data_IF_906503266301
#
_entry.id   IF_906503266301
#
_cell.length_a   1.000
_cell.length_b   1.000
_cell.length_c   1.000
_cell.angle_alpha   90.00
_cell.angle_beta   90.00
_cell.angle_gamma   90.00
#
_symmetry.space_group_name_H-M   'P 1'
#
loop_
_entity.id
_entity.type
_entity.pdbx_description
1 polymer ?
#
# COMPACT_ATOMS: atom_id res chain seq x y z
N UNK A 1 -12.06 -17.86 -14.65
CA UNK A 1 -10.93 -17.78 -13.43
C UNK A 1 -10.16 -19.02 -13.64
N UNK A 2 -8.71 -19.41 -13.10
CA UNK A 2 -8.63 -20.59 -13.31
C UNK A 2 -9.08 -21.19 -11.78
N UNK A 3 -9.47 -22.39 -11.59
CA UNK A 3 -9.97 -23.18 -9.96
C UNK A 3 -8.36 -23.10 -9.25
N UNK A 4 -8.95 -22.60 -7.96
CA UNK A 4 -7.67 -22.47 -6.64
C UNK A 4 -6.99 -24.03 -6.57
N UNK A 5 -5.99 -24.01 -6.41
CA UNK A 5 -4.95 -25.39 -6.62
C UNK A 5 -5.74 -25.94 -5.60
N UNK A 6 -6.03 -27.38 -5.49
CA UNK A 6 -6.72 -28.17 -4.65
C UNK A 6 -6.04 -28.55 -3.24
N UNK A 7 -4.13 -28.40 -3.48
CA UNK A 7 -3.40 -28.61 -2.34
C UNK A 7 -3.21 -27.21 -1.72
N UNK A 8 -3.16 -26.06 -2.05
CA UNK A 8 -3.47 -24.96 -1.54
C UNK A 8 -4.42 -24.69 -0.50
N UNK A 9 -5.64 -25.27 -0.79
CA UNK A 9 -7.49 -25.61 -0.56
C UNK A 9 -7.18 -26.59 0.81
N UNK A 10 -6.52 -27.42 0.92
CA UNK A 10 -5.64 -28.57 1.55
C UNK A 10 -5.03 -28.04 2.86
N UNK A 11 -3.75 -27.20 2.29
CA UNK A 11 -2.74 -26.67 3.21
C UNK A 11 -3.62 -25.63 4.24
N UNK A 12 -4.29 -25.11 3.77
CA UNK A 12 -5.77 -24.22 4.53
C UNK A 12 -6.38 -24.49 5.84
N UNK A 13 -6.92 -26.26 5.53
CA UNK A 13 -7.27 -26.89 6.32
C UNK A 13 -7.15 -27.17 7.78
N UNK A 14 -8.05 -26.80 8.66
CA UNK A 14 -7.93 -26.75 10.24
C UNK A 14 -7.13 -25.49 10.60
N UNK A 15 -6.73 -24.28 9.89
CA UNK A 15 -6.26 -22.79 10.24
C UNK A 15 -7.79 -22.23 11.12
N UNK A 16 -7.71 -21.88 12.33
CA UNK A 16 -8.87 -20.95 12.99
C UNK A 16 -9.00 -20.13 12.22
N UNK A 17 -10.82 -20.16 12.04
CA UNK A 17 -11.21 -18.93 11.44
C UNK A 17 -11.63 -18.88 9.78
N UNK A 18 -10.63 -19.85 9.25
CA UNK A 18 -10.84 -20.41 7.81
C UNK A 18 -12.32 -21.25 7.40
N UNK A 19 -12.97 -20.24 6.19
CA UNK A 19 -14.10 -20.48 6.06
C UNK A 19 -13.64 -20.88 4.46
N UNK A 20 -13.81 -22.59 4.12
CA UNK A 20 -13.62 -22.72 2.48
C UNK A 20 -14.33 -22.45 1.55
N UNK A 21 -15.71 -22.27 2.23
CA UNK A 21 -16.45 -22.23 0.97
C UNK A 21 -16.62 -20.63 0.59
N UNK A 22 -16.93 -19.97 1.70
CA UNK A 22 -16.76 -18.56 1.66
C UNK A 22 -15.25 -17.79 1.12
N UNK A 23 -14.19 -18.74 1.18
CA UNK A 23 -12.92 -18.33 0.84
C UNK A 23 -12.96 -18.49 -0.78
N UNK A 24 -13.55 -20.01 -0.85
CA UNK A 24 -13.48 -20.17 -2.90
C UNK A 24 -14.70 -19.19 -3.46
N UNK A 25 -16.11 -19.16 -2.70
CA UNK A 25 -17.08 -17.81 -3.22
C UNK A 25 -16.55 -16.81 -4.07
N UNK A 26 -15.70 -15.99 -2.91
CA UNK A 26 -14.90 -14.63 -3.13
C UNK A 26 -14.09 -14.94 -4.21
N UNK A 27 -13.60 -15.88 -4.28
CA UNK A 27 -12.41 -15.93 -5.29
C UNK A 27 -13.08 -15.93 -6.41
N UNK A 28 -14.20 -16.80 -6.77
CA UNK A 28 -14.93 -17.46 -8.26
C UNK A 28 -15.17 -15.91 -8.44
N UNK A 29 -16.37 -15.41 -7.60
CA UNK A 29 -17.06 -14.20 -7.84
C UNK A 29 -15.92 -13.62 -8.91
N UNK A 30 -15.16 -13.37 -8.63
CA UNK A 30 -14.00 -12.07 -9.33
C UNK A 30 -14.03 -10.91 -9.45
N UNK A 31 -14.66 -10.68 -8.58
CA UNK A 31 -14.77 -8.90 -8.08
C UNK A 31 -13.54 -8.61 -7.19
N UNK A 32 -13.07 -7.45 -8.36
CA UNK A 32 -11.93 -6.45 -8.22
C UNK A 32 -11.94 -5.47 -7.20
N UNK A 33 -12.01 -5.93 -5.94
CA UNK A 33 -11.62 -4.46 -5.35
C UNK A 33 -10.81 -3.76 -4.89
N UNK A 34 -10.85 -2.53 -5.34
CA UNK A 34 -9.96 -1.47 -5.92
C UNK A 34 -10.07 -0.04 -5.33
N UNK A 35 -8.38 0.05 -4.28
CA UNK A 35 -8.41 1.08 -3.62
C UNK A 35 -7.56 1.99 -3.96
N UNK A 36 -7.72 3.01 -3.24
CA UNK A 36 -6.66 4.44 -3.33
C UNK A 36 -6.22 4.68 -1.79
N UNK A 37 -5.04 5.30 -1.63
CA UNK A 37 -4.16 5.87 -0.45
C UNK A 37 -4.08 7.49 -1.09
N UNK A 38 -4.91 8.06 -0.62
CA UNK A 38 -4.45 10.10 -0.61
C UNK A 38 -3.27 10.29 -0.24
N UNK A 39 -2.65 11.40 -1.23
CA UNK A 39 -1.52 12.01 -0.62
C UNK A 39 -1.91 13.46 -0.02
N UNK A 40 -1.59 13.15 1.70
CA UNK A 40 -2.17 15.09 2.35
C UNK A 40 -1.22 16.13 2.27
N UNK A 41 -0.38 15.56 1.57
CA UNK A 41 0.69 16.86 0.95
C UNK A 41 0.46 17.37 0.00
N UNK A 42 -0.16 16.65 -1.17
CA UNK A 42 -0.55 17.36 -2.56
C UNK A 42 -2.16 17.23 -2.59
N UNK A 43 -2.85 18.05 -1.74
CA UNK A 43 -4.43 18.27 -1.89
C UNK A 43 -4.22 18.48 -3.51
N UNK A 44 -5.56 18.43 -4.20
CA UNK A 44 -6.01 18.55 -5.25
C UNK A 44 -7.86 18.20 -5.38
N UNK A 45 -8.63 19.34 -5.71
CA UNK A 45 -10.16 19.03 -5.83
C UNK A 45 -10.55 18.20 -7.08
N UNK A 46 -9.35 17.92 -8.20
CA UNK A 46 -9.00 16.79 -9.37
C UNK A 46 -9.34 15.18 -8.84
N UNK A 47 -9.18 14.76 -7.47
CA UNK A 47 -9.76 13.92 -6.78
C UNK A 47 -10.96 13.70 -6.97
N UNK A 48 -11.92 14.34 -6.85
CA UNK A 48 -13.55 14.72 -6.97
C UNK A 48 -13.93 13.71 -8.47
N UNK A 49 -12.47 13.51 -9.69
CA UNK A 49 -13.09 13.02 -10.95
C UNK A 49 -12.90 11.74 -10.52
N UNK A 50 -12.37 11.34 -9.66
CA UNK A 50 -12.53 10.26 -9.36
C UNK A 50 -13.47 9.24 -8.67
N UNK A 51 -13.98 7.85 -9.07
CA UNK A 51 -14.85 7.00 -8.60
C UNK A 51 -15.16 6.85 -7.44
N UNK A 52 -14.93 7.50 -6.27
CA UNK A 52 -14.34 7.21 -5.02
C UNK A 52 -15.85 7.23 -4.80
N UNK A 53 -15.97 5.98 -3.68
CA UNK A 53 -16.76 5.13 -3.04
C UNK A 53 -16.74 5.24 -1.41
N UNK A 54 -16.90 4.18 -0.84
CA UNK A 54 -16.30 4.09 1.04
C UNK A 54 -15.16 4.41 1.59
N UNK A 55 -14.77 4.96 2.74
CA UNK A 55 -13.43 5.25 2.81
C UNK A 55 -13.22 4.04 3.99
N UNK A 56 -11.89 3.41 3.75
CA UNK A 56 -10.97 2.36 4.15
C UNK A 56 -11.06 2.50 6.04
N UNK A 57 -11.62 2.12 6.36
CA UNK A 57 -11.92 2.08 8.00
C UNK A 57 -10.82 1.92 8.92
N UNK A 58 -9.55 1.65 8.61
CA UNK A 58 -8.24 1.29 9.12
C UNK A 58 -7.44 2.58 8.68
N UNK A 59 -7.16 3.26 7.62
CA UNK A 59 -6.39 4.04 6.89
C UNK A 59 -7.40 5.37 6.47
N UNK A 60 -7.23 6.60 7.82
CA UNK A 60 -7.91 8.27 7.46
C UNK A 60 -8.15 8.27 5.87
N UNK A 61 -7.07 8.36 5.21
CA UNK A 61 -6.65 9.13 3.89
C UNK A 61 -6.70 7.16 2.53
N UNK A 62 -7.04 6.51 3.06
CA UNK A 62 -7.77 4.89 2.86
C UNK A 62 -9.28 5.33 1.87
N UNK A 63 -9.64 4.98 0.56
CA UNK A 63 -10.97 5.11 -0.12
C UNK A 63 -10.96 3.91 -1.01
N UNK A 64 -11.62 3.56 -1.19
CA UNK A 64 -12.24 2.23 -1.86
C UNK A 64 -13.01 2.88 -3.01
N UNK A 65 -12.59 2.23 -4.41
CA UNK A 65 -13.27 2.81 -5.62
C UNK A 65 -14.42 2.07 -6.06
N UNK A 66 -15.53 2.61 -6.56
CA UNK A 66 -16.81 1.73 -7.28
C UNK A 66 -16.81 1.13 -8.59
N UNK A 67 -15.44 1.63 -9.37
CA UNK A 67 -14.93 1.45 -10.21
C UNK A 67 -13.30 1.73 -10.93
N UNK A 68 -12.89 0.44 -11.58
CA UNK A 68 -11.46 1.02 -11.57
C UNK A 68 -10.62 2.04 -12.83
N UNK A 69 -10.76 2.95 -12.50
CA UNK A 69 -10.52 3.90 -13.68
C UNK A 69 -8.80 3.74 -14.00
N UNK A 70 -9.38 4.21 -15.47
CA UNK A 70 -7.46 4.15 -16.24
C UNK A 70 -6.59 4.90 -15.53
N UNK A 71 -5.40 4.55 -14.73
CA UNK A 71 -4.97 4.82 -13.82
C UNK A 71 -3.67 5.60 -14.67
N UNK A 72 -3.16 4.53 -15.51
CA UNK A 72 -2.24 5.22 -16.60
C UNK A 72 -2.23 6.46 -17.41
N UNK A 73 -3.68 7.36 -17.47
CA UNK A 73 -3.74 8.15 -18.20
C UNK A 73 -4.38 9.20 -17.19
N UNK A 74 -3.93 9.15 -16.01
CA UNK A 74 -4.88 10.03 -14.98
C UNK A 74 -3.49 11.25 -14.90
N UNK A 75 -3.51 12.27 -14.67
CA UNK A 75 -2.43 13.36 -14.49
C UNK A 75 -2.43 13.02 -13.09
N UNK A 76 -3.59 13.22 -11.94
CA UNK A 76 -3.48 13.37 -10.57
C UNK A 76 -2.61 12.02 -9.90
N UNK A 77 -2.90 10.64 -10.66
CA UNK A 77 -2.03 9.46 -10.39
C UNK A 77 -0.21 10.14 -10.07
N UNK A 78 -0.08 10.57 -11.97
CA UNK A 78 1.34 11.22 -12.07
C UNK A 78 1.55 12.24 -11.35
N UNK A 79 0.72 13.04 -10.87
CA UNK A 79 1.09 13.84 -10.20
C UNK A 79 1.87 13.74 -8.54
N UNK A 80 1.29 12.42 -7.98
CA UNK A 80 1.25 11.17 -6.99
C UNK A 80 0.50 12.41 -5.69
N UNK A 81 -0.73 12.58 -6.32
CA UNK A 81 -1.75 12.93 -5.24
C UNK A 81 -2.28 11.60 -4.70
N UNK A 82 -2.41 10.20 -5.02
CA UNK A 82 -2.16 9.54 -4.79
C UNK A 82 -1.95 8.34 -5.23
N UNK A 83 -1.76 6.92 -4.22
CA UNK A 83 -1.28 5.90 -4.44
C UNK A 83 -2.09 4.40 -5.03
N UNK A 84 -2.19 3.71 -5.74
CA UNK A 84 -3.21 2.74 -6.06
C UNK A 84 -2.43 1.51 -5.20
N UNK A 85 -3.33 1.25 -3.82
CA UNK A 85 -2.82 0.16 -3.09
C UNK A 85 -3.71 -0.11 -2.62
N UNK A 86 -3.89 -2.31 -2.37
CA UNK A 86 -4.46 -2.63 -2.13
C UNK A 86 -4.94 -2.16 -0.20
N UNK A 87 -6.43 -2.43 0.10
CA UNK A 87 -6.87 -1.65 1.08
C UNK A 87 -6.13 -2.40 2.40
N UNK A 88 -6.41 -3.87 2.55
CA UNK A 88 -5.42 -4.82 3.70
C UNK A 88 -3.90 -4.19 4.05
N UNK A 89 -3.04 -4.00 2.38
CA UNK A 89 -1.72 -3.37 2.86
C UNK A 89 -1.81 -2.22 3.51
N UNK A 90 -2.85 -1.78 3.40
CA UNK A 90 -2.77 0.36 4.27
C UNK A 90 -3.66 0.26 5.76
N UNK A 91 -3.54 -0.89 6.52
CA UNK A 91 -3.90 -1.54 7.50
C UNK A 91 -2.72 -1.18 8.63
N UNK A 92 -1.59 -1.23 8.00
CA UNK A 92 0.08 -0.92 8.66
C UNK A 92 -0.32 0.82 9.32
N UNK A 93 -1.02 1.85 8.38
CA UNK A 93 -1.45 2.85 8.98
C UNK A 93 -2.09 2.91 10.20
N UNK A 94 -3.21 2.26 10.79
CA UNK A 94 -3.46 1.67 11.57
C UNK A 94 -2.90 1.47 12.85
N UNK A 95 -1.94 0.32 12.51
CA UNK A 95 -0.72 -0.62 13.71
C UNK A 95 -0.02 0.89 14.06
N UNK A 96 0.59 1.63 13.17
CA UNK A 96 0.99 2.55 13.13
C UNK A 96 0.64 3.83 14.12
N UNK A 97 -0.22 4.10 13.61
CA UNK A 97 -1.26 5.24 14.89
C UNK A 97 -1.46 4.62 16.22
N UNK A 98 -1.87 3.42 16.28
CA UNK A 98 -2.15 2.86 17.65
C UNK A 98 -0.34 2.86 18.36
N UNK A 99 0.08 2.41 17.79
CA UNK A 99 1.74 1.98 18.29
C UNK A 99 2.30 3.50 19.06
N UNK A 100 2.23 4.78 17.88
CA UNK A 100 2.87 5.66 18.57
C UNK A 100 1.69 6.48 18.93
N UNK A 101 0.12 6.50 19.43
CA UNK A 101 -0.66 7.26 19.49
C UNK A 101 -0.42 7.94 21.07
N UNK A 102 0.08 7.55 21.64
CA UNK A 102 0.53 7.99 23.37
C UNK A 102 2.10 7.68 23.65
N UNK A 103 3.17 7.84 22.37
CA UNK A 103 4.75 7.70 22.20
C UNK A 103 5.09 8.46 21.46
N UNK A 104 6.64 8.75 21.66
CA UNK A 104 7.72 8.98 20.46
C UNK A 104 7.51 8.21 19.48
N UNK A 105 7.30 8.65 18.04
CA UNK A 105 7.88 7.95 16.68
C UNK A 105 9.31 7.87 16.80
N UNK A 106 9.40 6.77 16.56
CA UNK A 106 10.94 6.16 16.11
C UNK A 106 11.53 7.26 15.28
N UNK A 107 12.61 7.73 15.42
CA UNK A 107 13.59 8.70 14.40
C UNK A 107 14.27 8.07 13.06
N UNK A 108 14.22 6.84 13.10
CA UNK A 108 14.89 5.51 12.11
C UNK A 108 13.89 4.78 11.79
N UNK A 109 13.37 4.47 10.61
CA UNK A 109 12.39 2.93 9.89
C UNK A 109 13.36 2.69 8.71
N UNK A 110 13.27 1.13 8.87
CA UNK A 110 13.61 0.37 7.50
C UNK A 110 12.74 0.00 6.71
N UNK A 111 12.31 0.07 6.03
CA UNK A 111 11.45 -0.69 4.90
C UNK A 111 12.36 -1.37 3.71
N UNK A 112 12.02 -2.67 4.52
CA UNK A 112 13.26 -3.60 3.63
C UNK A 112 13.67 -3.96 2.91
N UNK A 113 11.77 -4.52 2.28
CA UNK A 113 11.37 -4.69 0.65
C UNK A 113 10.64 -3.98 0.42
N UNK A 114 11.01 -2.45 0.10
CA UNK A 114 9.97 -1.27 -0.27
C UNK A 114 9.27 -1.41 -2.07
N UNK A 115 10.09 -1.71 -2.65
CA UNK A 115 9.24 -2.35 -3.92
C UNK A 115 8.06 -2.79 -4.22
N UNK A 116 7.12 -2.38 -5.02
CA UNK A 116 7.02 -0.44 -5.80
C UNK A 116 6.59 0.83 -5.13
N UNK A 117 6.51 0.59 -3.60
CA UNK A 117 6.95 1.68 -3.04
C UNK A 117 5.68 2.32 -1.86
N UNK A 118 4.08 1.41 -2.27
CA UNK A 118 3.20 1.46 -1.60
C UNK A 118 3.53 1.41 0.47
N UNK A 119 3.96 0.47 0.76
CA UNK A 119 4.56 0.42 1.95
C UNK A 119 5.32 1.92 2.61
N UNK A 120 6.59 1.81 1.88
CA UNK A 120 7.39 3.01 1.90
C UNK A 120 6.78 4.67 2.05
N UNK A 121 6.15 4.91 0.87
CA UNK A 121 5.52 6.00 0.94
C UNK A 121 3.98 5.88 2.04
N UNK A 122 3.33 5.30 2.65
CA UNK A 122 2.73 5.05 3.79
C UNK A 122 3.53 5.45 5.29
N UNK A 123 5.06 5.16 5.51
CA UNK A 123 5.73 5.01 6.52
C UNK A 123 5.92 6.41 6.06
N UNK A 124 5.80 6.95 5.13
CA UNK A 124 6.48 8.56 4.72
C UNK A 124 5.33 9.43 5.47
N UNK A 125 3.93 9.26 4.85
CA UNK A 125 3.00 9.74 5.65
C UNK A 125 2.93 9.79 6.60
N UNK A 126 2.92 8.45 7.44
CA UNK A 126 2.20 8.35 8.92
C UNK A 126 3.12 8.56 9.53
N UNK A 127 4.73 8.63 9.19
CA UNK A 127 6.10 9.15 10.39
C UNK A 127 6.94 10.16 9.52
N UNK A 128 6.42 11.31 9.72
CA UNK A 128 6.58 12.86 8.53
C UNK A 128 7.97 13.26 9.44
N UNK A 129 8.33 12.72 10.71
CA UNK A 129 9.19 13.39 11.52
C UNK A 129 10.63 12.12 12.04
N UNK A 130 10.19 11.27 11.26
CA UNK A 130 11.17 9.96 11.08
C UNK A 130 11.96 10.09 9.62
N UNK A 131 13.19 9.50 9.62
CA UNK A 131 14.08 9.03 8.00
C UNK A 131 14.22 7.49 8.30
N UNK A 132 13.64 7.33 6.56
CA UNK A 132 13.16 6.22 6.29
C UNK A 132 13.90 5.76 5.17
N UNK A 133 14.65 4.11 5.41
CA UNK A 133 15.61 3.66 4.46
C UNK A 133 14.69 2.84 3.80
N UNK A 134 13.81 3.18 2.94
CA UNK A 134 13.47 1.78 1.60
C UNK A 134 14.17 1.32 0.77
N UNK A 135 14.64 0.17 1.17
CA UNK A 135 15.79 -0.99 0.37
C UNK A 135 14.88 -2.06 -0.05
N UNK A 136 15.22 -1.95 -1.18
CA UNK A 136 15.01 -3.18 -2.68
C UNK A 136 16.11 -3.77 -3.35
N UNK A 137 16.02 -5.17 -2.60
CA UNK A 137 17.32 -6.55 -3.67
C UNK A 137 16.70 -6.48 -4.88
N UNK A 138 15.88 -6.28 -5.17
CA UNK A 138 16.00 -6.34 -6.73
C UNK A 138 16.21 -5.70 -8.31
N UNK A 139 17.39 -5.09 -8.34
CA UNK A 139 18.14 -3.96 -9.34
C UNK A 139 16.73 -3.43 -9.62
N UNK A 140 16.39 -4.25 -10.50
CA UNK A 140 15.09 -4.29 -11.80
C UNK A 140 13.93 -3.68 -11.08
N UNK A 141 13.84 -3.81 -9.47
CA UNK A 141 12.24 -3.09 -9.07
C UNK A 141 12.87 -2.18 -8.26
N UNK A 142 14.24 -1.44 -8.32
CA UNK A 142 14.43 -0.07 -7.28
C UNK A 142 14.41 0.91 -8.40
N UNK A 143 14.17 0.85 -9.38
CA UNK A 143 13.52 1.92 -10.64
C UNK A 143 12.00 2.79 -10.30
N UNK A 144 11.48 1.34 -10.08
CA UNK A 144 9.86 1.94 -9.85
C UNK A 144 9.61 2.83 -8.18
N UNK A 145 10.17 1.89 -7.50
CA UNK A 145 10.71 2.49 -6.22
C UNK A 145 10.56 3.68 -5.99
N UNK A 146 12.14 4.13 -6.71
CA UNK A 146 12.58 5.70 -6.46
C UNK A 146 11.47 6.23 -7.62
N UNK A 147 10.90 6.07 -8.98
CA UNK A 147 9.92 6.47 -9.53
C UNK A 147 8.95 7.00 -8.31
N UNK A 148 8.02 6.04 -7.45
CA UNK A 148 7.31 6.19 -6.73
C UNK A 148 7.19 7.06 -5.45
N UNK A 149 8.78 6.97 -4.90
CA UNK A 149 9.07 7.87 -3.83
C UNK A 149 8.94 8.94 -4.30
N UNK A 150 9.57 9.40 -5.80
CA UNK A 150 9.42 11.10 -6.01
C UNK A 150 8.80 11.63 -6.40
N UNK A 151 7.72 10.64 -6.94
CA UNK A 151 6.31 10.88 -7.49
C UNK A 151 5.39 11.66 -5.94
N UNK A 152 5.42 10.47 -4.88
CA UNK A 152 4.79 11.46 -3.24
C UNK A 152 5.62 11.74 -3.17
N UNK A 153 6.58 12.21 -3.11
CA UNK A 153 7.23 13.65 -2.82
C UNK A 153 7.33 13.81 -1.37
N UNK A 154 7.78 12.93 -0.49
CA UNK A 154 8.17 13.12 0.48
C UNK A 154 9.93 13.63 1.10
N UNK A 155 10.41 14.09 1.44
CA UNK A 155 11.68 14.70 1.60
C UNK A 155 12.52 13.64 2.87
N UNK A 156 11.23 12.54 3.50
CA UNK A 156 12.61 11.78 4.80
C UNK A 156 12.39 10.49 4.53
N UNK A 157 12.59 10.23 2.74
CA UNK A 157 12.77 8.65 2.51
C UNK A 157 14.14 8.34 1.78
N UNK A 158 14.88 7.70 1.83
CA UNK A 158 16.20 7.40 0.69
C UNK A 158 15.57 5.61 0.79
N UNK A 159 15.94 5.64 -1.18
CA UNK A 159 16.23 4.33 -1.45
C UNK A 159 17.28 4.14 -1.41
N UNK A 160 17.53 2.49 -1.53
CA UNK A 160 18.73 1.70 -1.33
C UNK A 160 18.49 0.14 -1.86
N UNK A 161 19.51 -0.32 -2.73
CA UNK A 161 19.77 -1.49 -3.13
C UNK A 161 20.89 -2.34 -2.72
N UNK A 162 20.56 -3.30 -1.84
CA UNK A 162 21.53 -3.78 -0.63
C UNK A 162 20.52 -5.35 -0.37
N UNK A 163 21.52 -6.86 -0.39
CA UNK A 163 21.04 -7.41 0.70
C UNK A 163 20.76 -7.07 1.89
N UNK A 164 19.72 -7.58 2.19
CA UNK A 164 19.44 -7.67 3.78
C UNK A 164 20.36 -7.80 4.79
N UNK A 165 21.41 -8.74 4.32
CA UNK A 165 22.21 -8.59 5.75
C UNK A 165 23.38 -8.00 5.58
N UNK A 166 23.46 -6.64 4.32
CA UNK A 166 24.35 -5.75 4.60
C UNK A 166 24.10 -4.10 4.81
N UNK A 167 22.82 -4.36 5.06
CA UNK A 167 22.25 -2.97 5.72
C UNK A 167 22.83 -2.93 7.21
#
# INVERSE_FOLDING_TARGET
>A
MPALPLTFLQSLEGIPGFDKESFVAVHEQGNIVTSIRLNPLKPTEAINELPVGSDVPWCEHGRYLTERPSFTLDPVFHGGAYYVQEASSMFLHHIISQLYRDAEPPKRVLDLCGAPGGKSTLLAGALPDSFIVANEVIKTRVGVLSENISKWGSDNVVVTNNDPKDL
#
